data_IF_863116431697
#
_entry.id   IF_863116431697
#
_cell.length_a   1.000
_cell.length_b   1.000
_cell.length_c   1.000
_cell.angle_alpha   90.00
_cell.angle_beta   90.00
_cell.angle_gamma   90.00
#
_symmetry.space_group_name_H-M   'P 1'
#
loop_
_entity.id
_entity.type
_entity.pdbx_description
1 polymer ?
#
# COMPACT_ATOMS: atom_id res chain seq x y z
N UNK A 1 24.98 -58.86 28.49
CA UNK A 1 24.53 -58.91 29.86
C UNK A 1 23.53 -57.82 29.62
N UNK A 2 22.32 -58.87 30.05
CA UNK A 2 21.70 -58.98 31.13
C UNK A 2 20.64 -58.27 31.69
N UNK A 3 19.31 -57.97 31.50
CA UNK A 3 18.45 -59.33 31.59
C UNK A 3 17.18 -58.71 31.26
N UNK A 4 16.09 -59.21 31.03
CA UNK A 4 14.83 -58.85 31.35
C UNK A 4 14.21 -59.90 32.54
N UNK A 5 13.09 -59.40 33.38
CA UNK A 5 12.35 -60.36 33.33
C UNK A 5 10.85 -60.43 32.63
N UNK A 6 10.25 -60.95 32.14
CA UNK A 6 8.68 -61.07 31.78
C UNK A 6 7.42 -61.43 33.35
N UNK A 7 6.84 -61.10 33.59
CA UNK A 7 5.63 -61.25 34.30
C UNK A 7 4.38 -61.30 33.57
N UNK A 8 3.66 -62.24 34.02
CA UNK A 8 2.75 -62.95 33.27
C UNK A 8 1.54 -63.04 33.10
N UNK A 9 0.37 -62.54 32.06
CA UNK A 9 -1.22 -62.05 32.26
C UNK A 9 -1.71 -63.51 32.65
N UNK A 10 -3.03 -63.04 33.71
CA UNK A 10 -3.58 -64.01 33.86
C UNK A 10 -4.76 -64.20 32.96
N UNK A 11 -5.72 -65.01 32.50
CA UNK A 11 -6.96 -65.04 31.91
C UNK A 11 -8.10 -64.07 32.43
N UNK A 12 -8.65 -63.39 31.90
CA UNK A 12 -10.13 -62.78 31.95
C UNK A 12 -11.31 -63.13 31.81
N UNK A 13 -12.37 -63.17 32.31
CA UNK A 13 -13.12 -63.53 32.57
C UNK A 13 -14.05 -63.62 30.82
N UNK A 14 -14.58 -64.77 30.79
CA UNK A 14 -15.72 -65.33 29.63
C UNK A 14 -17.04 -64.16 29.57
N UNK A 15 -17.23 -63.31 29.07
CA UNK A 15 -18.61 -62.42 28.63
C UNK A 15 -19.26 -63.62 28.06
N UNK A 16 -19.82 -64.10 28.07
CA UNK A 16 -21.53 -65.36 27.21
C UNK A 16 -21.80 -63.82 26.61
N UNK A 17 -21.56 -64.06 24.83
CA UNK A 17 -22.66 -63.20 24.34
C UNK A 17 -23.93 -64.08 24.29
N UNK A 18 -24.95 -63.40 25.08
CA UNK A 18 -26.07 -63.57 24.51
C UNK A 18 -26.82 -62.80 23.58
N UNK A 19 -26.70 -63.60 22.54
CA UNK A 19 -27.81 -63.23 21.62
C UNK A 19 -29.32 -62.53 21.56
N UNK A 20 -29.16 -61.16 21.29
CA UNK A 20 -30.44 -60.41 21.43
C UNK A 20 -30.49 -60.27 20.06
N UNK A 21 -31.00 -61.17 19.46
CA UNK A 21 -31.72 -60.60 17.58
C UNK A 21 -32.73 -60.03 18.42
N UNK A 22 -32.23 -58.39 18.01
CA UNK A 22 -33.59 -57.55 17.64
C UNK A 22 -34.08 -57.98 16.55
N UNK A 23 -35.21 -58.67 16.29
CA UNK A 23 -35.84 -58.87 15.09
C UNK A 23 -36.53 -57.40 14.63
N UNK A 24 -35.42 -56.75 13.92
CA UNK A 24 -35.78 -55.17 13.13
C UNK A 24 -37.31 -55.75 12.62
N UNK A 25 -38.36 -55.36 13.13
CA UNK A 25 -39.37 -54.88 12.05
C UNK A 25 -39.63 -54.69 11.23
N UNK A 26 -39.49 -55.07 9.77
CA UNK A 26 -39.11 -54.99 8.32
C UNK A 26 -40.76 -53.75 8.40
N UNK A 27 -41.11 -53.48 8.89
CA UNK A 27 -42.47 -52.43 8.52
C UNK A 27 -41.71 -50.98 9.31
N UNK A 28 -41.05 -51.04 10.24
CA UNK A 28 -39.50 -49.69 10.89
C UNK A 28 -38.62 -49.67 9.80
N UNK A 29 -38.12 -50.87 9.29
CA UNK A 29 -37.03 -50.43 8.23
C UNK A 29 -37.51 -50.19 7.27
N UNK A 30 -38.73 -50.35 6.32
CA UNK A 30 -39.37 -49.77 5.73
C UNK A 30 -40.01 -47.81 5.62
N UNK A 31 -40.43 -47.93 6.88
CA UNK A 31 -41.13 -46.43 7.49
C UNK A 31 -39.69 -45.82 7.64
N UNK A 32 -38.41 -45.92 7.91
CA UNK A 32 -36.87 -45.81 7.94
C UNK A 32 -36.45 -45.15 6.75
N UNK A 33 -36.69 -46.17 5.68
CA UNK A 33 -36.59 -46.20 4.12
C UNK A 33 -36.92 -44.72 3.58
N UNK A 34 -38.19 -44.90 4.05
CA UNK A 34 -39.36 -43.65 3.41
C UNK A 34 -38.91 -42.28 3.81
N UNK A 35 -38.60 -42.46 5.09
CA UNK A 35 -38.96 -41.23 6.31
C UNK A 35 -37.30 -40.21 5.45
N UNK A 36 -36.46 -41.03 5.19
CA UNK A 36 -34.66 -40.54 4.35
C UNK A 36 -34.97 -40.53 2.83
N UNK A 37 -36.32 -40.40 2.40
CA UNK A 37 -36.47 -40.61 0.80
C UNK A 37 -37.17 -39.03 1.03
N UNK A 38 -37.95 -38.53 1.69
CA UNK A 38 -38.82 -37.91 1.84
C UNK A 38 -38.19 -36.25 1.46
N UNK A 39 -38.63 -35.48 0.58
CA UNK A 39 -37.84 -33.99 0.59
C UNK A 39 -37.98 -33.07 1.67
N UNK A 40 -38.63 -33.52 2.63
CA UNK A 40 -38.42 -32.79 3.82
C UNK A 40 -36.90 -33.08 4.53
N UNK A 41 -36.34 -34.21 4.77
CA UNK A 41 -35.34 -34.01 5.16
C UNK A 41 -33.76 -33.41 4.67
N UNK A 42 -34.30 -33.11 3.41
CA UNK A 42 -33.48 -32.84 2.30
C UNK A 42 -33.37 -31.36 2.36
N UNK A 43 -34.77 -30.67 2.47
CA UNK A 43 -34.73 -29.22 2.75
C UNK A 43 -34.28 -28.66 3.73
N UNK A 44 -34.79 -29.60 5.22
CA UNK A 44 -34.53 -29.39 6.40
C UNK A 44 -32.49 -29.21 6.56
N UNK A 45 -31.67 -30.22 5.75
CA UNK A 45 -30.21 -30.17 5.85
C UNK A 45 -29.90 -28.76 4.41
N UNK A 46 -30.75 -28.58 4.01
CA UNK A 46 -30.33 -27.80 3.09
C UNK A 46 -29.92 -26.14 3.78
N UNK A 47 -31.43 -25.97 4.46
CA UNK A 47 -31.85 -24.74 5.19
C UNK A 47 -30.83 -24.98 6.61
N UNK A 48 -30.37 -25.59 6.92
CA UNK A 48 -29.55 -25.57 8.19
C UNK A 48 -28.04 -25.35 7.57
N UNK A 49 -27.51 -25.78 6.46
CA UNK A 49 -26.60 -25.47 5.97
C UNK A 49 -26.26 -24.03 5.34
N UNK A 50 -27.71 -23.34 5.09
CA UNK A 50 -27.79 -22.26 4.72
C UNK A 50 -27.95 -21.35 5.85
N UNK A 51 -28.35 -21.73 7.35
CA UNK A 51 -27.96 -21.14 8.37
C UNK A 51 -26.90 -21.48 8.74
N UNK A 52 -25.94 -22.49 8.62
CA UNK A 52 -24.07 -22.39 9.12
C UNK A 52 -23.47 -21.49 8.15
N UNK A 53 -23.72 -21.32 7.07
CA UNK A 53 -22.69 -20.66 5.98
C UNK A 53 -23.46 -19.09 6.18
N UNK A 54 -24.21 -18.61 6.58
CA UNK A 54 -24.56 -17.07 6.77
C UNK A 54 -24.41 -16.84 8.39
N UNK A 55 -24.24 -17.99 9.00
CA UNK A 55 -23.60 -17.68 10.70
C UNK A 55 -21.57 -17.28 10.53
N UNK A 56 -21.13 -18.62 9.91
CA UNK A 56 -19.62 -18.38 8.97
C UNK A 56 -19.46 -16.69 8.36
N UNK A 57 -20.14 -16.33 7.57
CA UNK A 57 -19.99 -15.21 7.55
C UNK A 57 -19.85 -14.09 7.90
N UNK A 58 -21.16 -13.97 9.00
CA UNK A 58 -21.55 -13.08 9.82
C UNK A 58 -20.40 -13.08 11.29
N UNK A 59 -19.57 -14.40 11.15
CA UNK A 59 -18.67 -14.43 12.56
C UNK A 59 -17.43 -13.91 11.57
N UNK A 60 -17.05 -14.12 10.49
CA UNK A 60 -16.12 -13.92 9.68
C UNK A 60 -16.06 -12.43 9.34
N UNK A 61 -17.13 -11.70 9.11
CA UNK A 61 -17.35 -10.41 9.12
C UNK A 61 -17.41 -9.54 10.37
N UNK A 62 -17.53 -9.92 11.02
CA UNK A 62 -17.19 -9.70 12.82
C UNK A 62 -15.83 -9.55 13.26
N UNK A 63 -15.25 -10.90 12.34
CA UNK A 63 -13.86 -10.73 12.88
C UNK A 63 -12.87 -9.76 12.35
N UNK A 64 -13.38 -9.70 11.05
CA UNK A 64 -12.60 -8.41 10.04
C UNK A 64 -12.82 -7.35 10.50
N UNK A 65 -14.08 -6.91 10.75
CA UNK A 65 -14.38 -5.55 11.88
C UNK A 65 -13.27 -5.57 12.95
N UNK A 66 -13.24 -6.44 14.05
CA UNK A 66 -12.65 -6.32 14.82
C UNK A 66 -11.06 -6.27 14.96
N UNK A 67 -10.50 -7.12 13.96
CA UNK A 67 -9.01 -6.73 13.73
C UNK A 67 -8.95 -5.38 12.58
N UNK A 68 -9.95 -4.93 12.10
CA UNK A 68 -9.72 -3.73 11.67
C UNK A 68 -9.46 -2.77 12.63
N UNK A 69 -10.34 -2.42 13.70
CA UNK A 69 -10.49 -1.78 14.58
C UNK A 69 -9.14 -1.78 15.50
N UNK A 70 -8.47 -2.82 15.71
CA UNK A 70 -7.38 -3.18 16.33
C UNK A 70 -6.40 -2.78 15.84
N UNK A 71 -5.99 -3.03 14.44
CA UNK A 71 -4.88 -2.20 13.36
C UNK A 71 -4.98 -0.46 13.65
N UNK A 72 -6.71 0.28 13.19
CA UNK A 72 -6.66 1.37 13.66
C UNK A 72 -6.62 1.77 14.86
N UNK A 73 -6.29 1.01 16.25
CA UNK A 73 -6.04 1.63 17.30
C UNK A 73 -4.85 1.20 17.81
N UNK A 74 -4.05 0.50 17.05
CA UNK A 74 -2.84 0.22 17.62
C UNK A 74 -1.98 1.09 16.23
N UNK A 75 -2.04 1.59 14.94
CA UNK A 75 -1.64 2.74 14.80
C UNK A 75 -1.88 4.11 15.40
N UNK A 76 -3.30 4.56 16.02
CA UNK A 76 -3.42 5.87 16.68
C UNK A 76 -2.51 5.58 17.90
N UNK A 77 -2.27 4.47 18.35
CA UNK A 77 -1.04 4.77 19.72
C UNK A 77 0.42 4.77 19.49
N UNK A 78 0.57 4.07 17.74
CA UNK A 78 2.50 4.70 17.82
C UNK A 78 2.62 5.97 16.98
N UNK A 79 3.54 6.22 18.30
CA UNK A 79 3.48 7.67 18.39
C UNK A 79 4.76 8.36 17.35
N UNK A 80 4.98 7.23 16.15
CA UNK A 80 6.02 7.67 15.64
C UNK A 80 4.94 7.62 14.21
N UNK A 81 3.77 6.85 14.08
CA UNK A 81 2.90 6.89 13.29
C UNK A 81 2.02 8.05 13.46
N UNK A 82 2.07 9.18 14.93
CA UNK A 82 0.79 9.63 15.19
C UNK A 82 1.74 11.25 14.56
N UNK A 83 3.29 11.07 14.76
CA UNK A 83 3.91 12.38 14.66
C UNK A 83 3.79 12.80 12.80
N UNK A 84 4.10 11.44 12.34
CA UNK A 84 4.27 12.18 10.99
C UNK A 84 2.85 11.89 10.02
N UNK A 85 1.59 11.97 11.11
CA UNK A 85 0.59 12.07 10.34
C UNK A 85 0.31 13.40 10.74
N UNK A 86 0.82 13.85 11.75
CA UNK A 86 0.55 15.27 12.33
C UNK A 86 1.33 16.09 11.06
N UNK A 87 2.30 15.54 11.33
CA UNK A 87 3.14 16.72 9.77
C UNK A 87 2.50 16.72 8.65
N UNK A 88 1.80 15.57 8.29
CA UNK A 88 1.39 15.20 6.77
C UNK A 88 0.54 16.24 6.68
N UNK A 89 -0.34 16.16 7.38
CA UNK A 89 -2.01 16.36 7.62
C UNK A 89 -1.98 18.45 7.84
N UNK A 90 -0.20 18.48 8.71
CA UNK A 90 0.17 19.85 8.84
C UNK A 90 0.14 20.39 7.47
N UNK A 91 0.66 19.59 6.28
CA UNK A 91 1.16 20.40 4.97
C UNK A 91 0.29 20.14 4.08
N UNK A 92 -1.13 19.39 3.90
CA UNK A 92 -2.13 19.37 3.81
C UNK A 92 -3.24 20.03 3.83
N UNK A 93 -3.48 20.83 5.22
CA UNK A 93 -3.68 21.64 5.71
C UNK A 93 -3.22 23.05 5.29
N UNK A 94 -1.94 23.41 4.86
CA UNK A 94 -1.25 24.65 4.24
C UNK A 94 -1.42 24.63 2.73
N UNK A 95 -1.24 23.26 1.97
CA UNK A 95 -1.24 23.27 0.83
C UNK A 95 -2.74 23.83 0.22
N UNK A 96 -3.91 23.56 1.40
CA UNK A 96 -5.27 23.63 0.83
C UNK A 96 -5.75 25.10 1.47
N UNK A 97 -5.09 25.66 2.86
CA UNK A 97 -5.70 27.21 2.88
C UNK A 97 -4.45 28.09 2.45
N UNK A 98 -3.49 27.49 1.76
CA UNK A 98 -2.40 28.78 1.61
C UNK A 98 -2.61 30.18 1.10
N UNK A 99 -3.91 29.84 -0.17
CA UNK A 99 -4.52 31.11 -0.93
C UNK A 99 -5.22 31.96 0.17
N UNK A 100 -5.73 31.45 1.06
CA UNK A 100 -6.46 32.35 2.67
C UNK A 100 -5.62 32.64 3.30
N UNK A 101 -4.54 32.23 3.76
CA UNK A 101 -3.61 32.51 4.96
C UNK A 101 -2.48 33.63 4.58
N UNK A 102 -2.15 33.59 3.63
CA UNK A 102 -0.97 34.27 3.09
C UNK A 102 -1.38 35.47 1.61
N UNK A 103 -0.11 35.94 1.33
CA UNK A 103 -0.38 36.71 0.02
C UNK A 103 -0.22 35.55 -0.96
N UNK A 104 -0.52 36.31 -2.42
CA UNK A 104 -0.84 35.17 -3.45
C UNK A 104 1.28 35.17 -3.66
N UNK A 105 1.67 33.49 -3.85
CA UNK A 105 2.73 32.91 -3.93
C UNK A 105 3.45 33.51 -4.61
N UNK A 106 2.86 34.14 -5.88
CA UNK A 106 3.47 34.43 -7.40
C UNK A 106 3.47 35.99 -7.62
N UNK A 107 2.77 36.75 -6.50
CA UNK A 107 2.90 38.58 -6.28
C UNK A 107 4.03 38.80 -6.78
N UNK A 108 4.78 39.72 -7.73
CA UNK A 108 6.23 40.33 -7.27
C UNK A 108 6.38 41.47 -6.81
N UNK A 109 7.50 42.03 -6.29
CA UNK A 109 7.45 43.41 -5.81
C UNK A 109 9.02 43.90 -5.68
N UNK A 110 9.66 44.24 -6.78
CA UNK A 110 11.04 44.44 -7.37
C UNK A 110 11.38 45.54 -6.06
N UNK A 111 10.70 46.32 -5.01
CA UNK A 111 11.21 47.19 -3.89
C UNK A 111 11.57 46.03 -2.81
N UNK A 112 10.76 45.10 -2.88
CA UNK A 112 11.08 44.25 -1.26
C UNK A 112 11.82 42.99 -2.07
N UNK A 113 12.78 42.89 -2.93
CA UNK A 113 13.44 42.10 -3.41
C UNK A 113 14.63 41.76 -2.14
N UNK A 114 14.48 40.30 -1.79
CA UNK A 114 15.50 39.97 -0.81
C UNK A 114 15.66 40.66 0.53
N UNK A 115 14.12 40.62 0.80
CA UNK A 115 14.30 41.47 2.84
C UNK A 115 14.19 40.48 3.20
N UNK A 116 14.78 40.86 4.70
CA UNK A 116 14.84 39.40 5.47
C UNK A 116 13.53 40.00 6.58
N UNK A 117 13.54 38.79 7.17
CA UNK A 117 12.28 38.17 8.07
C UNK A 117 11.79 39.50 8.44
N UNK A 118 10.20 39.84 8.66
CA UNK A 118 9.87 41.07 9.46
C UNK A 118 8.61 40.67 9.34
N UNK A 119 7.59 41.53 10.17
CA UNK A 119 6.19 41.69 10.75
C UNK A 119 5.25 41.37 8.95
N UNK A 120 5.59 42.25 7.99
CA UNK A 120 5.50 42.04 7.02
C UNK A 120 5.33 41.06 5.79
N UNK A 121 6.94 40.31 6.29
CA UNK A 121 7.12 38.92 5.50
C UNK A 121 7.64 38.49 6.70
N UNK A 122 6.63 36.82 7.26
CA UNK A 122 7.43 36.54 8.27
C UNK A 122 8.64 35.55 8.12
N UNK A 123 8.81 35.08 6.78
CA UNK A 123 10.02 34.48 6.71
C UNK A 123 10.81 35.29 5.35
N UNK A 124 10.50 36.50 4.96
CA UNK A 124 11.13 37.51 4.10
C UNK A 124 10.82 36.79 2.64
N UNK A 125 11.23 37.77 1.81
CA UNK A 125 11.26 37.71 -0.20
C UNK A 125 12.44 37.20 -0.38
N UNK A 126 12.13 36.75 -1.71
CA UNK A 126 12.76 36.40 -2.25
C UNK A 126 13.49 36.97 -4.04
N UNK A 127 14.32 36.85 -4.51
CA UNK A 127 14.97 37.75 -5.55
C UNK A 127 13.75 37.95 -6.46
N UNK A 128 12.82 38.23 -6.53
CA UNK A 128 11.67 38.88 -7.53
C UNK A 128 10.83 39.47 -6.11
N UNK A 129 11.17 39.50 -4.85
CA UNK A 129 9.73 40.00 -3.77
C UNK A 129 9.09 39.54 -3.52
N UNK A 130 8.56 38.22 -4.06
CA UNK A 130 7.63 37.68 -3.32
C UNK A 130 7.93 37.13 -2.35
N UNK A 131 6.88 36.97 -1.62
CA UNK A 131 6.96 36.44 -0.45
C UNK A 131 7.25 34.98 -0.09
N UNK A 132 7.94 34.62 0.75
CA UNK A 132 8.52 33.20 1.33
C UNK A 132 8.02 32.28 2.08
N UNK A 133 6.83 33.20 2.93
CA UNK A 133 6.05 32.24 3.42
C UNK A 133 4.91 31.80 2.47
N UNK A 134 4.46 32.73 1.73
CA UNK A 134 3.30 32.02 0.56
C UNK A 134 3.97 30.77 -0.08
N UNK A 135 4.70 31.24 -0.91
CA UNK A 135 5.48 30.28 -1.51
C UNK A 135 6.09 28.80 -1.02
N UNK A 136 5.91 29.03 0.23
CA UNK A 136 6.71 27.45 1.02
C UNK A 136 5.06 27.02 1.38
N UNK A 137 4.00 27.32 1.52
CA UNK A 137 2.92 27.11 2.57
C UNK A 137 2.04 26.43 0.95
N UNK A 138 2.39 27.30 -0.61
CA UNK A 138 1.91 27.22 -1.68
C UNK A 138 2.29 25.88 -2.06
N UNK A 139 3.43 25.85 -2.09
CA UNK A 139 4.82 24.80 -2.59
C UNK A 139 4.01 23.56 -2.15
N UNK A 140 3.91 23.35 -0.98
CA UNK A 140 3.31 21.70 -0.47
C UNK A 140 2.32 21.03 -1.60
N UNK A 141 1.17 21.75 -2.19
CA UNK A 141 0.27 21.64 -3.02
C UNK A 141 1.05 20.41 -4.35
N UNK A 142 2.24 21.29 -5.20
CA UNK A 142 2.66 20.26 -5.76
C UNK A 142 3.35 18.54 -5.46
N UNK A 143 3.82 18.86 -4.29
CA UNK A 143 4.52 17.61 -4.38
C UNK A 143 3.21 16.77 -3.56
N UNK A 144 2.37 17.60 -2.96
CA UNK A 144 1.32 16.18 -2.74
C UNK A 144 0.62 15.69 -3.72
N UNK A 145 0.22 16.53 -4.76
CA UNK A 145 -0.22 15.75 -5.93
C UNK A 145 0.60 14.87 -6.55
N UNK A 146 1.87 15.38 -6.61
CA UNK A 146 2.83 14.64 -7.96
C UNK A 146 2.76 13.20 -7.34
N UNK A 147 3.39 13.13 -5.81
CA UNK A 147 4.32 12.00 -4.86
C UNK A 147 2.98 10.89 -4.90
N UNK A 148 1.66 10.94 -4.32
CA UNK A 148 0.37 10.08 -4.29
C UNK A 148 0.07 9.42 -5.58
N UNK A 149 -0.12 10.67 -6.68
CA UNK A 149 -0.32 9.87 -7.78
C UNK A 149 0.35 9.17 -8.55
N UNK A 150 1.57 8.86 -8.35
CA UNK A 150 2.77 8.84 -9.38
C UNK A 150 2.89 7.15 -8.93
N UNK A 151 2.72 7.21 -6.94
CA UNK A 151 2.74 6.55 -6.43
C UNK A 151 1.92 5.31 -6.56
N UNK A 152 0.13 5.91 -7.03
CA UNK A 152 -1.00 5.43 -7.69
C UNK A 152 -0.68 4.48 -8.49
N UNK A 153 -0.15 5.49 -9.58
CA UNK A 153 -0.03 4.70 -11.04
C UNK A 153 1.12 3.41 -10.87
N UNK A 154 2.37 3.59 -10.03
CA UNK A 154 3.45 2.33 -10.16
C UNK A 154 2.71 1.25 -9.39
N UNK A 155 1.91 1.45 -8.18
CA UNK A 155 1.04 0.14 -8.01
C UNK A 155 0.08 -0.15 -8.54
N UNK A 156 -0.56 0.47 -9.40
CA UNK A 156 -1.50 -0.16 -10.57
C UNK A 156 -0.68 -0.64 -11.38
N UNK A 157 0.36 -0.55 -12.02
CA UNK A 157 0.77 -1.08 -13.00
C UNK A 157 1.74 -2.05 -12.46
N UNK A 158 2.69 -1.86 -11.55
CA UNK A 158 3.74 -2.76 -10.80
C UNK A 158 2.63 -3.90 -10.10
N UNK A 159 1.32 -3.03 -9.63
CA UNK A 159 0.48 -4.89 -8.87
C UNK A 159 -0.29 -5.34 -10.21
N UNK A 160 -0.20 -5.05 -11.69
CA UNK A 160 -1.23 -5.64 -12.59
C UNK A 160 0.08 -6.56 -12.99
N UNK A 161 1.56 -6.10 -13.25
CA UNK A 161 2.64 -7.03 -14.01
C UNK A 161 2.85 -7.73 -13.15
N UNK A 162 3.06 -7.63 -11.45
CA UNK A 162 3.78 -8.90 -10.61
C UNK A 162 2.71 -9.72 -10.29
N UNK A 163 1.57 -10.03 -10.39
CA UNK A 163 0.42 -10.28 -10.48
C UNK A 163 0.13 -11.21 -11.59
N UNK A 164 0.62 -10.26 -12.68
CA UNK A 164 0.69 -11.59 -14.03
C UNK A 164 1.64 -12.58 -13.95
N UNK A 165 3.26 -11.77 -13.53
CA UNK A 165 4.44 -12.48 -13.88
C UNK A 165 4.30 -13.71 -12.27
N UNK A 166 3.66 -13.41 -11.59
CA UNK A 166 3.63 -14.26 -10.19
C UNK A 166 2.95 -15.16 -10.43
N UNK A 167 1.56 -15.18 -10.81
CA UNK A 167 0.41 -16.08 -11.34
C UNK A 167 0.66 -17.63 -12.28
N UNK A 168 1.13 -16.72 -13.57
CA UNK A 168 1.70 -17.88 -14.29
C UNK A 168 2.86 -18.39 -14.06
N UNK A 169 3.90 -17.58 -13.71
CA UNK A 169 5.24 -18.29 -13.68
C UNK A 169 5.84 -18.89 -14.80
N UNK A 170 6.78 -19.27 -15.12
CA UNK A 170 7.62 -20.29 -16.30
C UNK A 170 8.12 -19.06 -16.90
N UNK A 171 8.40 -19.57 -18.54
CA UNK A 171 8.21 -18.32 -19.67
C UNK A 171 7.67 -16.84 -19.30
N UNK A 172 6.02 -17.02 -19.47
CA UNK A 172 5.67 -15.56 -18.92
C UNK A 172 6.61 -14.75 -17.86
N UNK A 173 6.93 -15.45 -16.52
CA UNK A 173 7.35 -14.56 -15.62
C UNK A 173 8.74 -14.55 -16.16
N UNK A 174 9.38 -15.28 -16.54
CA UNK A 174 11.02 -14.85 -17.04
C UNK A 174 11.43 -13.46 -17.93
N UNK A 175 10.43 -13.44 -18.83
CA UNK A 175 10.05 -12.59 -20.40
C UNK A 175 9.83 -10.93 -19.39
N UNK A 176 8.79 -11.36 -18.94
CA UNK A 176 8.52 -10.09 -17.62
C UNK A 176 9.78 -9.33 -17.08
N UNK A 177 10.05 -10.16 -16.35
CA UNK A 177 11.34 -10.18 -15.35
C UNK A 177 12.36 -9.74 -15.60
N UNK A 178 12.61 -10.14 -17.00
CA UNK A 178 14.19 -9.57 -18.36
C UNK A 178 13.71 -8.83 -18.29
N UNK A 179 12.73 -7.90 -18.81
CA UNK A 179 12.44 -6.53 -19.02
C UNK A 179 12.28 -5.89 -17.89
N UNK A 180 11.82 -5.84 -16.70
CA UNK A 180 12.04 -5.31 -15.33
C UNK A 180 13.35 -5.15 -15.02
N UNK A 181 14.18 -6.35 -15.13
CA UNK A 181 16.05 -6.46 -14.86
C UNK A 181 16.37 -5.00 -15.28
N UNK A 182 16.05 -5.07 -17.14
CA UNK A 182 16.83 -4.01 -18.15
C UNK A 182 16.25 -2.80 -17.32
N UNK A 183 15.17 -2.30 -16.79
CA UNK A 183 14.50 -0.89 -16.45
C UNK A 183 15.42 -0.81 -15.44
N UNK A 184 15.68 -1.65 -14.65
CA UNK A 184 15.74 -1.10 -12.93
C UNK A 184 17.65 -1.56 -13.42
N UNK A 185 18.23 -1.52 -14.27
CA UNK A 185 19.97 -1.36 -14.39
C UNK A 185 19.66 -0.05 -14.84
N UNK A 186 19.19 0.96 -15.20
CA UNK A 186 19.01 2.18 -15.72
C UNK A 186 19.30 3.29 -14.19
N UNK A 187 19.76 4.14 -14.06
CA UNK A 187 19.81 5.15 -12.83
C UNK A 187 18.47 5.68 -12.98
N UNK A 188 17.41 5.87 -11.83
CA UNK A 188 16.10 6.53 -11.69
C UNK A 188 16.26 7.98 -12.27
N UNK A 189 17.12 8.93 -11.60
CA UNK A 189 17.35 10.08 -11.37
C UNK A 189 17.59 10.31 -13.33
N UNK A 190 19.04 9.40 -13.87
CA UNK A 190 19.02 9.99 -15.02
C UNK A 190 18.27 9.53 -16.16
N UNK A 191 17.21 7.87 -15.87
CA UNK A 191 15.96 8.14 -16.98
C UNK A 191 15.05 8.73 -16.75
N UNK A 192 14.68 9.64 -15.67
CA UNK A 192 13.49 10.52 -15.11
C UNK A 192 13.72 11.97 -16.17
N UNK A 193 15.19 12.37 -16.23
CA UNK A 193 15.96 13.58 -16.58
C UNK A 193 15.47 12.81 -18.71
N UNK A 194 15.98 12.02 -18.76
CA UNK A 194 15.74 11.57 -20.48
C UNK A 194 14.30 11.74 -20.74
N UNK A 195 13.43 10.89 -19.57
CA UNK A 195 11.65 11.13 -20.22
C UNK A 195 11.45 12.26 -20.10
N UNK A 196 11.65 13.41 -19.40
CA UNK A 196 10.83 14.55 -19.13
C UNK A 196 11.83 15.68 -20.34
N UNK A 197 13.04 15.42 -20.45
CA UNK A 197 13.57 16.13 -21.71
C UNK A 197 12.84 15.53 -23.06
N UNK A 198 12.46 14.88 -23.37
CA UNK A 198 11.70 14.24 -24.63
C UNK A 198 10.59 14.10 -24.55
N UNK A 199 9.47 14.70 -23.41
CA UNK A 199 7.93 14.54 -22.94
C UNK A 199 7.85 16.12 -22.65
N UNK A 200 8.45 16.88 -22.11
CA UNK A 200 7.98 18.44 -21.99
C UNK A 200 8.01 18.06 -20.34
N UNK A 201 7.76 19.63 -19.92
CA UNK A 201 7.20 19.91 -18.62
C UNK A 201 6.08 19.84 -18.38
N UNK A 202 5.25 19.68 -17.25
CA UNK A 202 4.11 19.33 -16.60
C UNK A 202 3.78 18.29 -15.64
N UNK A 203 3.14 18.52 -14.71
CA UNK A 203 2.10 17.76 -13.46
C UNK A 203 1.79 16.12 -14.00
N UNK A 204 0.97 15.92 -14.78
CA UNK A 204 1.08 14.74 -15.83
C UNK A 204 1.95 14.13 -15.89
N UNK A 205 2.90 14.47 -16.80
CA UNK A 205 4.51 13.87 -17.25
C UNK A 205 5.02 13.56 -16.38
N UNK A 206 5.00 14.68 -15.08
CA UNK A 206 6.05 13.83 -13.66
C UNK A 206 5.76 12.82 -13.23
N UNK A 207 4.31 13.13 -13.17
CA UNK A 207 3.43 11.73 -12.79
C UNK A 207 3.75 10.62 -13.33
N UNK A 208 3.27 10.80 -14.66
CA UNK A 208 3.53 9.29 -15.50
C UNK A 208 5.14 8.30 -15.00
N UNK A 209 6.35 9.89 -15.35
CA UNK A 209 7.72 9.27 -15.54
C UNK A 209 7.76 8.70 -14.11
N UNK A 210 7.65 9.27 -13.17
CA UNK A 210 7.36 8.87 -11.71
C UNK A 210 7.33 7.31 -11.24
N UNK A 211 5.79 7.30 -11.83
CA UNK A 211 4.91 6.07 -11.22
C UNK A 211 5.69 5.19 -12.68
N UNK A 212 6.26 5.35 -14.13
CA UNK A 212 6.14 4.28 -14.80
C UNK A 212 8.15 4.04 -14.04
N UNK A 213 8.70 4.77 -13.41
CA UNK A 213 9.74 4.16 -12.92
C UNK A 213 9.87 3.53 -11.47
N UNK A 214 9.15 3.43 -11.07
CA UNK A 214 8.77 2.82 -9.67
C UNK A 214 7.94 1.61 -9.81
N UNK A 215 7.26 1.20 -11.26
CA UNK A 215 6.38 -0.01 -11.55
C UNK A 215 7.21 -1.00 -11.53
N UNK A 216 8.65 -1.17 -11.80
CA UNK A 216 10.22 -2.67 -11.80
C UNK A 216 10.13 -2.80 -10.42
N UNK A 217 10.06 -2.25 -9.34
CA UNK A 217 10.43 -2.25 -8.02
C UNK A 217 8.93 -2.96 -7.41
N UNK A 218 7.98 -2.04 -7.52
CA UNK A 218 6.62 -2.72 -7.40
C UNK A 218 6.35 -3.79 -7.58
N UNK A 219 6.44 -3.95 -8.74
CA UNK A 219 6.16 -5.36 -9.85
C UNK A 219 6.69 -6.42 -8.89
N UNK A 220 8.06 -6.50 -8.60
CA UNK A 220 8.95 -7.62 -8.16
C UNK A 220 8.11 -8.22 -6.66
N UNK A 221 8.07 -6.77 -5.62
CA UNK A 221 7.55 -6.82 -4.36
C UNK A 221 5.84 -7.75 -5.02
N UNK A 222 5.22 -7.07 -5.67
CA UNK A 222 3.61 -7.63 -6.02
C UNK A 222 4.08 -9.29 -6.51
N UNK A 223 5.04 -9.55 -7.44
CA UNK A 223 4.72 -10.91 -7.63
C UNK A 223 5.73 -12.12 -6.61
N UNK A 224 6.47 -11.88 -5.83
CA UNK A 224 7.18 -12.31 -4.60
C UNK A 224 6.07 -12.64 -3.78
N UNK A 225 4.65 -11.59 -3.58
CA UNK A 225 4.04 -11.89 -2.79
C UNK A 225 2.94 -13.17 -3.25
N UNK A 226 2.60 -12.76 -4.56
CA UNK A 226 1.88 -13.77 -5.22
C UNK A 226 2.22 -14.98 -5.67
N UNK A 227 3.72 -15.02 -5.78
CA UNK A 227 4.10 -16.44 -5.65
C UNK A 227 3.73 -17.17 -4.28
N UNK A 228 4.07 -16.70 -3.26
CA UNK A 228 3.64 -17.53 -1.70
C UNK A 228 2.50 -17.49 -1.68
N UNK A 229 1.33 -16.68 -2.08
CA UNK A 229 -0.25 -16.66 -1.81
C UNK A 229 -0.46 -17.88 -2.85
N UNK A 230 -0.29 -17.87 -4.20
CA UNK A 230 -0.92 -18.94 -5.23
C UNK A 230 -0.44 -20.53 -5.00
N UNK A 231 0.16 -20.69 -4.11
CA UNK A 231 0.29 -22.20 -3.26
C UNK A 231 -0.63 -22.20 -2.14
N UNK A 232 -1.17 -21.65 -2.00
CA UNK A 232 -2.07 -21.79 -0.26
C UNK A 232 -3.66 -22.86 -1.36
N UNK A 233 -4.04 -23.72 -0.17
CA UNK A 233 -4.81 -24.51 -0.24
C UNK A 233 -6.27 -24.02 -1.14
N UNK A 234 -6.38 -22.56 -0.71
CA UNK A 234 -8.09 -22.25 -1.06
C UNK A 234 -7.63 -21.94 -2.22
N UNK A 235 -6.57 -20.64 -2.80
CA UNK A 235 -6.51 -21.47 -4.15
C UNK A 235 -6.16 -21.97 -5.68
N UNK A 236 -5.55 -23.28 -4.69
CA UNK A 236 -5.48 -24.48 -5.41
C UNK A 236 -7.36 -24.88 -5.32
N UNK A 237 -7.81 -25.02 -4.57
CA UNK A 237 -9.67 -25.55 -4.26
C UNK A 237 -10.05 -24.42 -5.60
N UNK A 238 -9.97 -23.09 -5.51
CA UNK A 238 -10.79 -22.58 -6.75
C UNK A 238 -10.24 -22.84 -8.26
N UNK A 239 -9.01 -22.96 -8.22
CA UNK A 239 -8.26 -23.71 -9.22
C UNK A 239 -8.88 -25.13 -9.96
N UNK A 240 -9.43 -25.91 -8.61
CA UNK A 240 -9.94 -27.28 -9.51
C UNK A 240 -11.03 -26.90 -9.45
N UNK A 241 -12.04 -26.55 -8.95
CA UNK A 241 -13.53 -25.82 -9.03
C UNK A 241 -13.85 -25.28 -10.92
N UNK A 242 -12.46 -25.10 -11.30
CA UNK A 242 -12.60 -24.76 -12.87
C UNK A 242 -12.49 -23.14 -13.37
N UNK A 243 -12.44 -22.19 -11.82
CA UNK A 243 -12.73 -20.76 -11.96
C UNK A 243 -11.79 -20.58 -13.14
N UNK A 244 -12.13 -19.41 -14.01
CA UNK A 244 -11.02 -18.21 -14.84
C UNK A 244 -9.49 -17.71 -13.62
N UNK A 245 -8.36 -18.01 -14.65
CA UNK A 245 -7.32 -17.12 -13.91
C UNK A 245 -7.69 -15.66 -13.48
N UNK A 246 -8.24 -15.29 -14.52
CA UNK A 246 -8.68 -13.41 -13.74
C UNK A 246 -9.30 -13.76 -12.65
N UNK A 247 -10.35 -14.55 -12.43
CA UNK A 247 -11.06 -14.16 -11.51
C UNK A 247 -10.47 -14.46 -10.44
N UNK A 248 -9.31 -15.73 -10.35
CA UNK A 248 -8.15 -16.52 -9.08
C UNK A 248 -7.52 -15.27 -8.77
N UNK A 249 -6.85 -14.65 -9.84
CA UNK A 249 -6.36 -13.15 -9.40
C UNK A 249 -6.60 -12.13 -8.49
N UNK A 250 -8.17 -12.12 -9.28
CA UNK A 250 -8.38 -10.71 -8.63
C UNK A 250 -9.53 -10.80 -7.29
N UNK A 251 -9.95 -12.35 -6.99
CA UNK A 251 -10.91 -12.39 -5.59
C UNK A 251 -10.36 -13.21 -4.85
N UNK A 252 -9.00 -14.19 -5.45
CA UNK A 252 -8.88 -14.96 -4.01
C UNK A 252 -6.94 -14.30 -3.91
N UNK A 253 -6.33 -14.29 -4.86
CA UNK A 253 -5.53 -13.89 -4.09
C UNK A 253 -5.24 -12.55 -3.99
N UNK A 254 -5.51 -10.99 -5.08
CA UNK A 254 -5.53 -10.32 -5.00
C UNK A 254 -5.88 -9.19 -3.11
N UNK A 255 -7.09 -9.78 -2.66
CA UNK A 255 -7.30 -9.61 -1.18
C UNK A 255 -6.42 -9.47 -0.06
N UNK A 256 -5.51 -10.67 -0.63
CA UNK A 256 -5.17 -11.35 0.92
C UNK A 256 -3.71 -10.76 0.66
N UNK A 257 -2.90 -10.04 -0.51
CA UNK A 257 -1.81 -9.39 -0.63
C UNK A 257 -1.50 -7.81 -0.79
N UNK A 258 -2.87 -7.33 0.10
CA UNK A 258 -3.14 -6.05 -0.31
C UNK A 258 -2.40 -5.66 1.01
N UNK A 259 -2.05 -6.22 2.43
CA UNK A 259 -1.10 -5.71 3.06
C UNK A 259 0.38 -5.38 2.82
N UNK A 260 1.20 -6.70 1.73
CA UNK A 260 2.55 -6.16 1.03
C UNK A 260 1.80 -4.92 0.16
N UNK A 261 1.39 -4.70 -0.40
CA UNK A 261 1.14 -4.01 -1.25
C UNK A 261 0.87 -2.62 -0.60
N UNK A 262 0.20 -2.11 0.16
CA UNK A 262 0.21 -1.18 1.24
C UNK A 262 1.27 -0.72 1.50
N UNK A 263 1.95 -1.39 2.26
CA UNK A 263 3.48 -1.41 2.54
C UNK A 263 4.54 -0.93 1.97
N UNK A 264 4.52 -1.54 0.64
CA UNK A 264 5.22 -1.16 -0.51
C UNK A 264 4.83 0.29 -0.90
N UNK A 265 3.40 0.72 -1.52
CA UNK A 265 3.11 2.17 -1.58
C UNK A 265 2.87 3.27 -0.76
N UNK A 266 3.25 2.99 0.80
CA UNK A 266 3.89 4.06 1.75
C UNK A 266 5.52 4.00 1.33
N UNK A 267 6.46 2.92 1.10
CA UNK A 267 8.00 3.32 1.09
C UNK A 267 7.90 4.40 -0.47
N UNK A 268 7.22 3.80 -1.15
CA UNK A 268 7.28 4.42 -2.66
C UNK A 268 6.41 5.85 -2.51
N UNK A 269 5.81 6.42 -1.53
CA UNK A 269 5.42 7.52 -1.30
C UNK A 269 6.32 8.26 -0.84
N UNK A 270 7.13 7.81 0.14
CA UNK A 270 8.21 8.61 0.69
C UNK A 270 9.09 8.96 -0.40
N UNK A 271 10.02 7.93 -1.41
CA UNK A 271 10.84 7.55 -2.29
C UNK A 271 10.43 8.83 -3.41
N UNK A 272 8.82 9.08 -3.65
CA UNK A 272 7.88 9.93 -4.54
C UNK A 272 8.15 10.91 -4.11
N UNK A 273 8.26 11.70 -3.58
CA UNK A 273 7.91 13.08 -2.93
C UNK A 273 9.75 13.88 -2.97
N UNK A 274 10.81 12.71 -2.64
CA UNK A 274 11.79 12.71 -2.47
C UNK A 274 12.59 12.82 -4.41
N UNK A 275 12.00 12.02 -5.06
CA UNK A 275 12.36 11.98 -6.55
C UNK A 275 11.54 13.24 -7.25
N UNK A 276 10.27 13.55 -7.01
CA UNK A 276 9.28 14.68 -7.76
C UNK A 276 10.79 15.73 -6.78
N UNK A 277 10.99 16.42 -5.81
CA UNK A 277 11.77 17.73 -5.17
C UNK A 277 13.14 17.34 -6.16
N UNK A 278 13.92 16.53 -6.12
CA UNK A 278 15.23 16.32 -7.14
C UNK A 278 14.90 16.59 -8.52
N UNK A 279 13.87 15.95 -9.00
CA UNK A 279 13.79 16.43 -10.48
C UNK A 279 13.24 18.25 -10.49
N UNK A 280 12.74 18.69 -9.89
CA UNK A 280 12.25 20.24 -9.84
C UNK A 280 13.63 20.72 -9.74
N UNK A 281 14.56 20.59 -8.66
CA UNK A 281 15.96 20.92 -8.36
C UNK A 281 16.66 20.74 -9.43
N UNK A 282 16.59 20.16 -10.48
CA UNK A 282 17.68 19.93 -11.45
C UNK A 282 16.91 20.47 -12.90
N UNK A 283 15.39 21.15 -12.70
CA UNK A 283 15.04 21.92 -13.43
C UNK A 283 14.25 20.91 -14.51
N UNK A 284 13.57 20.23 -14.06
CA UNK A 284 12.87 19.07 -14.72
C UNK A 284 11.41 19.24 -14.40
N UNK A 285 10.86 20.11 -13.18
CA UNK A 285 9.79 20.21 -12.69
C UNK A 285 9.29 20.98 -13.00
N UNK A 286 8.25 21.29 -12.47
CA UNK A 286 7.30 22.68 -13.00
C UNK A 286 7.87 23.34 -13.18
N UNK A 287 7.30 24.62 -14.02
CA UNK A 287 7.78 26.00 -15.01
C UNK A 287 7.36 26.88 -13.85
N UNK A 288 8.26 27.81 -13.79
CA UNK A 288 7.78 29.60 -13.34
C UNK A 288 6.59 29.85 -13.73
N UNK A 289 5.75 30.39 -13.13
CA UNK A 289 6.18 31.15 -11.61
C UNK A 289 5.45 30.19 -10.59
N UNK A 290 5.41 28.58 -10.69
CA UNK A 290 5.12 27.48 -9.83
C UNK A 290 5.65 27.53 -8.39
N UNK A 291 5.36 28.10 -7.07
CA UNK A 291 5.84 28.08 -5.99
C UNK A 291 6.55 26.72 -5.46
N UNK A 292 7.08 25.73 -6.16
CA UNK A 292 6.87 24.22 -6.21
C UNK A 292 8.94 24.47 -5.64
N UNK A 293 8.66 23.60 -4.09
CA UNK A 293 10.01 23.78 -3.42
C UNK A 293 11.16 23.46 -3.95
N UNK A 294 11.15 22.31 -4.76
CA UNK A 294 12.66 21.61 -5.46
C UNK A 294 12.90 22.95 -6.26
N UNK A 295 12.01 23.61 -6.89
CA UNK A 295 12.72 24.95 -8.03
C UNK A 295 12.70 26.09 -7.44
N UNK A 296 12.02 26.34 -6.37
CA UNK A 296 12.25 27.39 -5.46
C UNK A 296 13.88 27.38 -4.85
N UNK A 297 13.81 26.01 -4.31
CA UNK A 297 15.53 25.55 -3.88
C UNK A 297 16.78 26.06 -4.65
N UNK A 298 16.33 25.44 -6.41
CA UNK A 298 17.19 25.55 -7.40
C UNK A 298 17.42 27.36 -7.39
N UNK A 299 16.59 27.76 -8.02
CA UNK A 299 16.48 28.81 -8.31
C UNK A 299 17.41 29.98 -7.05
N UNK A 300 17.00 29.77 -5.56
CA UNK A 300 17.24 30.71 -4.65
C UNK A 300 18.53 30.75 -4.35
N UNK A 301 19.47 29.50 -4.62
CA UNK A 301 20.71 28.62 -4.16
C UNK A 301 21.87 29.95 -4.44
N UNK A 302 21.26 30.71 -5.33
CA UNK A 302 23.07 31.85 -5.40
C UNK A 302 23.08 32.44 -4.26
N UNK A 303 21.61 32.77 -3.55
CA UNK A 303 21.77 34.31 -3.01
C UNK A 303 21.62 33.49 -1.66
N UNK A 304 22.21 32.20 -1.10
CA UNK A 304 22.30 31.28 -0.11
C UNK A 304 23.28 32.27 1.08
N UNK A 305 24.11 32.70 1.03
CA UNK A 305 24.97 33.77 1.55
C UNK A 305 24.15 35.09 1.86
N UNK A 306 23.56 35.49 1.26
CA UNK A 306 22.94 36.72 1.13
C UNK A 306 21.06 36.57 2.18
N UNK A 307 20.56 36.10 1.81
CA UNK A 307 19.31 35.66 2.08
C UNK A 307 19.21 34.50 2.40
N UNK A 308 19.31 33.58 3.42
CA UNK A 308 19.61 32.09 3.61
C UNK A 308 18.18 31.73 3.95
N UNK A 309 17.32 32.44 3.89
CA UNK A 309 15.29 32.11 3.83
C UNK A 309 14.58 31.68 3.19
N UNK A 310 15.37 32.07 1.61
CA UNK A 310 14.37 31.88 0.59
C UNK A 310 14.95 30.76 0.43
N UNK A 311 16.28 29.45 0.66
CA UNK A 311 16.94 28.56 0.38
C UNK A 311 16.11 26.90 1.60
N UNK A 312 16.43 27.83 2.89
CA UNK A 312 16.08 26.96 4.15
C UNK A 312 14.61 27.18 4.76
N UNK A 313 13.88 27.69 4.49
CA UNK A 313 12.39 27.46 4.76
C UNK A 313 11.92 26.39 3.52
N UNK A 314 12.05 26.52 2.29
CA UNK A 314 11.48 25.58 1.36
C UNK A 314 12.40 24.35 1.64
N UNK A 315 13.60 24.05 1.87
CA UNK A 315 13.83 23.11 2.15
C UNK A 315 13.75 22.07 3.54
N UNK A 316 13.42 23.02 4.55
CA UNK A 316 13.08 22.72 5.97
C UNK A 316 11.31 21.99 5.99
N UNK A 317 10.58 22.39 4.98
CA UNK A 317 9.73 22.28 4.67
C UNK A 317 9.17 20.68 3.82
N UNK A 318 10.59 20.77 3.07
CA UNK A 318 10.44 19.47 1.92
C UNK A 318 11.11 18.53 2.79
N UNK A 319 12.32 18.56 3.78
CA UNK A 319 12.64 17.52 4.62
C UNK A 319 11.88 17.27 5.49
N UNK A 320 11.03 17.92 6.28
CA UNK A 320 10.12 17.30 7.52
C UNK A 320 8.86 16.96 6.52
N UNK A 321 8.37 16.94 5.55
CA UNK A 321 7.16 15.96 4.76
C UNK A 321 8.00 15.23 4.20
N UNK A 322 9.21 14.83 3.72
CA UNK A 322 9.26 13.12 3.75
C UNK A 322 9.90 12.68 5.00
N UNK A 323 10.66 13.38 5.96
CA UNK A 323 10.18 12.49 7.81
C UNK A 323 8.84 12.15 7.76
N UNK A 324 8.00 13.04 7.88
CA UNK A 324 6.64 12.96 8.03
C UNK A 324 6.25 11.60 7.39
N UNK A 325 6.33 11.06 6.01
CA UNK A 325 5.69 10.53 5.53
C UNK A 325 6.34 8.89 5.53
N UNK A 326 7.59 9.14 6.22
CA UNK A 326 8.81 7.93 5.99
C UNK A 326 8.46 7.63 7.79
N UNK A 327 8.17 8.57 8.65
CA UNK A 327 7.24 8.19 9.96
C UNK A 327 6.26 7.09 10.26
N UNK A 328 5.20 7.90 8.77
CA UNK A 328 3.73 7.32 8.69
C UNK A 328 4.28 5.74 8.28
N UNK A 329 4.99 5.25 7.10
CA UNK A 329 5.50 4.04 6.54
C UNK A 329 6.43 2.92 7.76
N UNK A 330 7.08 3.78 8.52
CA UNK A 330 7.92 2.97 9.93
C UNK A 330 6.85 2.52 10.73
N UNK A 331 5.71 3.47 11.09
CA UNK A 331 4.33 3.10 12.14
C UNK A 331 3.90 2.42 11.42
N UNK A 332 3.17 2.08 10.33
CA UNK A 332 2.56 0.99 9.08
C UNK A 332 3.49 -0.05 9.13
N UNK A 333 4.59 -0.03 8.81
CA UNK A 333 5.50 -1.53 8.90
C UNK A 333 5.37 -2.08 10.11
N UNK A 334 5.26 -1.48 11.48
CA UNK A 334 5.62 -2.07 12.70
C UNK A 334 4.22 -2.79 13.03
N UNK A 335 3.14 -2.41 12.81
CA UNK A 335 1.79 -2.27 13.51
C UNK A 335 1.27 -3.98 12.02
N UNK A 336 1.83 -3.99 11.51
CA UNK A 336 1.41 -5.10 10.09
C UNK A 336 2.30 -5.99 10.05
N UNK A 337 3.51 -5.93 11.01
CA UNK A 337 4.93 -7.10 10.81
C UNK A 337 4.60 -7.96 12.75
N UNK A 338 3.34 -7.74 13.06
CA UNK A 338 3.18 -8.19 14.64
C UNK A 338 1.98 -9.10 14.22
#
# INVERSE_FOLDING_TARGET
MSDEPRSPLGPGPDLQTEGMELGADPEMLELQADAATTGEDHELSAESRKRQETKADAAAALEQKRQRRYLIKALLRSPTFMIGLVVVIFWVFMAAFSMYLTQSPTAQNASASLQGPSAAHWFGTDDLGRDVLARTMAGARSVLIIAPLATVLALLWGGIIGLIAGFYRGVTDEIIMRGIDVLLALPIIITSILILSLLGKGTAIIIIAIGALFTPVVSRTVRAAVIGEREREYVMAARLRGERSGFVMAREILPNITQPIIVEGTIRLGYAVFTAATLSFLGFGLAPPSPDWGLTIANERIFLQIAPWTVLFPAAALASLVVGVNLITDGLGRVFSR
#
